data_IF_985210084144
#
_entry.id   IF_985210084144
#
_cell.length_a   1.000
_cell.length_b   1.000
_cell.length_c   1.000
_cell.angle_alpha   90.00
_cell.angle_beta   90.00
_cell.angle_gamma   90.00
#
_symmetry.space_group_name_H-M   'P 1'
#
loop_
_entity.id
_entity.type
_entity.pdbx_description
1 polymer ?
#
# COMPACT_ATOMS: atom_id res chain seq x y z
N UNK A 1 -1.72 38.44 11.95
CA UNK A 1 -0.51 38.11 12.72
C UNK A 1 -0.63 37.28 13.65
N UNK A 2 0.05 36.12 13.22
CA UNK A 2 0.34 34.76 14.04
C UNK A 2 1.40 34.95 15.49
N UNK A 3 1.04 35.51 16.25
CA UNK A 3 1.80 35.34 17.33
C UNK A 3 1.98 33.80 17.65
N UNK A 4 3.83 33.43 17.74
CA UNK A 4 4.13 32.28 18.87
C UNK A 4 2.87 31.58 19.92
N UNK A 5 2.86 30.45 19.20
CA UNK A 5 2.11 28.68 19.86
C UNK A 5 3.46 28.77 20.79
N UNK A 6 4.27 29.37 21.37
CA UNK A 6 5.63 28.93 22.54
C UNK A 6 4.85 29.44 23.73
N UNK A 7 4.09 28.63 24.35
CA UNK A 7 3.97 28.94 25.88
C UNK A 7 5.33 28.53 26.57
N UNK A 8 5.80 29.37 27.46
CA UNK A 8 7.13 29.02 28.02
C UNK A 8 6.48 28.33 29.31
N UNK A 9 6.79 26.90 29.97
CA UNK A 9 7.10 26.38 30.70
C UNK A 9 8.30 26.07 31.15
N UNK A 10 7.99 26.50 32.34
CA UNK A 10 9.90 26.83 33.24
C UNK A 10 9.20 24.99 34.15
N UNK A 11 10.58 24.50 33.84
CA UNK A 11 11.18 23.23 34.23
C UNK A 11 12.40 22.64 34.16
N UNK A 12 13.20 23.07 35.04
CA UNK A 12 14.72 23.02 34.83
C UNK A 12 15.26 21.36 34.42
N UNK A 13 16.27 21.75 33.68
CA UNK A 13 17.32 20.64 33.48
C UNK A 13 17.66 19.42 33.59
N UNK A 14 17.26 18.53 32.01
CA UNK A 14 17.92 17.88 31.44
C UNK A 14 18.00 17.49 30.05
N UNK A 15 18.80 18.97 29.45
CA UNK A 15 19.13 19.23 28.03
C UNK A 15 20.62 18.60 27.53
N UNK A 16 21.46 17.82 28.75
CA UNK A 16 22.62 17.86 27.88
C UNK A 16 22.86 16.49 26.83
N UNK A 17 22.28 15.55 27.45
CA UNK A 17 22.37 14.37 26.69
C UNK A 17 21.73 13.68 25.30
N UNK A 18 21.07 14.50 24.56
CA UNK A 18 20.21 14.61 23.17
C UNK A 18 20.92 15.55 21.99
N UNK A 19 22.11 16.13 22.21
CA UNK A 19 22.94 17.45 21.56
C UNK A 19 23.70 17.05 20.62
N UNK A 20 23.98 15.51 20.14
CA UNK A 20 24.67 15.23 19.72
C UNK A 20 24.83 14.53 17.99
N UNK A 21 23.68 14.23 17.74
CA UNK A 21 23.22 13.31 16.35
C UNK A 21 23.62 14.46 15.43
N UNK A 22 24.34 14.43 14.72
CA UNK A 22 25.14 15.41 13.07
C UNK A 22 23.09 15.27 12.52
N UNK A 23 22.53 16.57 12.28
CA UNK A 23 20.82 16.45 11.50
C UNK A 23 21.19 15.79 10.32
N UNK A 24 20.96 14.39 10.57
CA UNK A 24 20.79 13.75 9.20
C UNK A 24 19.95 14.42 8.32
N UNK A 25 20.07 14.97 7.10
CA UNK A 25 19.00 15.17 6.29
C UNK A 25 17.75 14.10 5.98
N UNK A 26 16.58 14.28 5.99
CA UNK A 26 15.38 13.27 5.38
C UNK A 26 15.53 12.96 4.00
N UNK A 27 15.74 11.55 4.28
CA UNK A 27 15.86 10.97 2.71
C UNK A 27 14.51 11.08 2.20
N UNK A 28 14.57 12.03 0.98
CA UNK A 28 13.55 12.21 0.06
C UNK A 28 13.17 10.89 -1.14
N UNK A 29 13.94 10.63 -1.06
CA UNK A 29 13.34 8.75 -1.49
C UNK A 29 12.38 8.23 -0.88
N UNK A 30 12.82 7.70 0.98
CA UNK A 30 11.92 7.10 1.56
C UNK A 30 10.74 8.03 1.58
N UNK A 31 10.51 9.63 2.07
CA UNK A 31 9.69 10.33 1.34
C UNK A 31 8.29 10.16 0.75
N UNK A 32 8.87 10.11 -0.73
CA UNK A 32 8.36 9.39 -1.64
C UNK A 32 7.61 7.93 -1.30
N UNK A 33 8.39 7.11 -0.98
CA UNK A 33 7.77 6.32 -0.83
C UNK A 33 6.86 6.17 0.10
N UNK A 34 7.02 6.77 1.44
CA UNK A 34 6.10 6.93 2.64
C UNK A 34 4.40 7.71 1.96
N UNK A 35 4.95 8.77 1.36
CA UNK A 35 3.69 9.57 0.49
C UNK A 35 2.90 8.70 0.14
N UNK A 36 3.71 7.61 -1.43
CA UNK A 36 3.09 6.73 -2.15
C UNK A 36 1.98 5.45 -1.61
N UNK A 37 2.85 5.30 -0.39
CA UNK A 37 1.78 4.32 0.52
C UNK A 37 0.72 4.61 1.56
N UNK A 38 1.25 5.73 2.51
CA UNK A 38 0.45 6.34 3.25
C UNK A 38 -0.44 7.75 2.92
N UNK A 39 -0.89 7.90 2.14
CA UNK A 39 -1.10 9.56 1.65
C UNK A 39 -2.27 9.98 2.18
N UNK A 40 -2.24 11.62 1.95
CA UNK A 40 -3.57 11.58 2.89
C UNK A 40 -4.42 11.49 2.04
N UNK A 41 -5.72 11.43 3.15
CA UNK A 41 -7.26 10.99 3.10
C UNK A 41 -7.66 9.62 3.11
N UNK A 42 -6.23 8.64 2.94
CA UNK A 42 -6.65 7.12 2.66
C UNK A 42 -6.69 6.36 4.44
N UNK A 43 -7.85 5.68 4.30
CA UNK A 43 -7.71 4.88 5.14
C UNK A 43 -6.84 4.00 5.63
N UNK A 44 -6.13 3.83 6.90
CA UNK A 44 -4.83 2.87 7.38
C UNK A 44 -5.53 2.18 8.44
N UNK A 45 -4.93 1.00 8.56
CA UNK A 45 -5.01 0.72 10.01
C UNK A 45 -3.46 0.28 10.70
N UNK A 46 -3.30 0.42 11.96
CA UNK A 46 -2.63 0.78 12.92
C UNK A 46 -2.18 -0.66 13.73
N UNK A 47 -1.06 -0.53 14.62
CA UNK A 47 -0.88 -1.68 15.82
C UNK A 47 -0.45 -1.18 16.84
N UNK A 48 -0.85 -0.76 17.90
CA UNK A 48 -0.63 0.78 18.88
C UNK A 48 0.97 -0.69 19.84
N UNK A 49 1.63 -0.23 19.95
CA UNK A 49 3.06 -0.36 20.79
C UNK A 49 3.16 -1.96 20.38
N UNK A 50 3.86 -1.91 18.32
CA UNK A 50 3.75 -3.18 17.93
C UNK A 50 2.89 -4.48 18.26
N UNK A 51 1.68 -4.15 18.76
CA UNK A 51 0.71 -5.28 18.97
C UNK A 51 0.42 -6.05 18.10
N UNK A 52 0.50 -6.66 17.48
CA UNK A 52 -0.37 -7.17 16.58
C UNK A 52 -1.81 -7.52 16.74
N UNK A 53 -2.23 -8.36 17.70
CA UNK A 53 -3.23 -8.71 18.15
C UNK A 53 -4.42 -7.61 17.97
N UNK A 54 -4.12 -5.95 18.47
CA UNK A 54 -4.65 -5.03 18.42
C UNK A 54 -4.08 -3.73 16.92
N UNK A 55 -5.70 -4.45 16.05
CA UNK A 55 -5.52 -3.87 14.88
C UNK A 55 -7.01 -2.47 15.38
N UNK A 56 -6.32 -1.44 14.20
CA UNK A 56 -7.44 0.06 14.82
C UNK A 56 -7.12 0.54 13.49
N UNK A 57 -8.48 1.61 13.41
CA UNK A 57 -8.64 2.32 11.72
C UNK A 57 -8.08 2.96 12.38
N UNK A 58 -7.46 4.39 11.56
CA UNK A 58 -6.96 5.93 10.72
C UNK A 58 -7.00 6.19 9.68
N UNK A 59 -6.31 7.45 9.59
CA UNK A 59 -6.20 7.83 8.05
C UNK A 59 -5.29 8.95 8.40
N UNK A 60 -4.09 9.33 7.12
CA UNK A 60 -3.42 10.18 7.65
C UNK A 60 -3.89 11.50 7.11
N UNK A 61 -4.48 12.70 7.74
CA UNK A 61 -5.30 13.94 7.75
C UNK A 61 -4.39 14.96 7.35
N UNK A 62 -3.08 14.97 7.55
CA UNK A 62 -2.14 16.20 6.67
C UNK A 62 -0.33 15.44 7.18
N UNK A 63 0.46 16.04 6.59
CA UNK A 63 2.10 15.79 6.61
C UNK A 63 2.41 17.15 7.63
N UNK A 64 2.84 17.38 8.42
CA UNK A 64 3.60 18.13 9.30
C UNK A 64 5.04 18.65 8.60
N UNK A 65 5.76 19.01 7.73
CA UNK A 65 6.86 19.58 7.49
C UNK A 65 7.19 20.91 7.76
N UNK A 66 8.43 20.20 8.43
CA UNK A 66 9.21 21.38 9.58
C UNK A 66 8.29 22.67 10.20
N UNK A 67 7.15 21.72 10.66
CA UNK A 67 6.59 22.12 11.58
C UNK A 67 5.64 23.15 10.72
N UNK A 68 4.88 22.81 9.40
CA UNK A 68 3.92 23.41 8.60
C UNK A 68 2.39 22.28 8.01
N UNK A 69 1.37 22.55 8.11
CA UNK A 69 0.88 21.14 7.36
C UNK A 69 0.36 21.44 6.34
N UNK A 70 0.61 20.21 5.38
CA UNK A 70 -0.08 20.31 4.16
C UNK A 70 -0.75 19.21 4.27
N UNK A 71 -2.22 19.79 3.83
CA UNK A 71 -3.56 19.25 3.54
C UNK A 71 -3.91 18.26 3.12
N UNK A 72 -3.28 18.42 1.60
CA UNK A 72 -3.60 18.07 0.34
C UNK A 72 -2.64 17.64 -0.59
N UNK A 73 -2.48 16.15 -1.40
CA UNK A 73 -1.29 15.52 -2.07
C UNK A 73 -0.79 16.54 -3.36
N UNK A 74 -1.81 17.40 -3.45
CA UNK A 74 -1.57 18.26 -4.77
C UNK A 74 -1.31 19.58 -4.54
N UNK A 75 -0.71 19.79 -2.81
CA UNK A 75 0.38 20.86 -2.42
C UNK A 75 2.00 20.40 -2.66
N UNK A 76 1.86 19.25 -2.63
CA UNK A 76 3.09 18.06 -2.87
C UNK A 76 3.79 18.81 -4.40
N UNK A 77 5.11 19.56 -5.17
CA UNK A 77 5.30 19.41 -5.99
C UNK A 77 6.35 17.95 -6.24
N UNK A 78 5.97 17.46 -7.09
CA UNK A 78 7.33 16.71 -7.37
C UNK A 78 8.21 17.00 -8.72
N UNK A 79 9.17 16.46 -9.25
CA UNK A 79 9.89 15.89 -9.98
C UNK A 79 9.48 14.89 -11.00
N UNK A 80 9.94 14.68 -12.51
CA UNK A 80 9.62 13.67 -13.48
C UNK A 80 10.23 12.66 -12.80
N UNK A 81 10.73 12.09 -11.72
CA UNK A 81 10.87 10.60 -11.41
C UNK A 81 9.87 10.59 -10.00
N UNK A 82 9.03 11.81 -9.59
CA UNK A 82 8.18 11.66 -8.60
C UNK A 82 8.88 12.00 -7.38
N UNK A 83 10.00 12.38 -7.00
CA UNK A 83 10.77 13.04 -5.82
C UNK A 83 10.07 14.40 -5.06
N UNK A 84 9.81 14.65 -4.41
CA UNK A 84 9.03 15.62 -3.84
C UNK A 84 10.02 16.96 -3.81
N UNK A 85 9.74 17.59 -4.34
CA UNK A 85 10.32 19.26 -4.88
C UNK A 85 9.97 20.24 -3.83
N UNK A 86 8.92 20.53 -3.24
CA UNK A 86 8.46 21.42 -2.77
C UNK A 86 7.12 20.94 -1.59
N UNK A 87 7.03 21.14 -0.53
CA UNK A 87 5.65 21.67 0.05
C UNK A 87 4.90 22.48 0.45
N UNK A 88 3.65 22.85 -0.15
CA UNK A 88 3.05 23.88 0.05
C UNK A 88 2.65 23.85 1.13
N UNK A 89 2.52 24.49 2.41
CA UNK A 89 2.33 24.03 3.54
C UNK A 89 1.56 25.48 4.13
N UNK A 90 0.41 25.24 5.10
CA UNK A 90 -0.70 26.31 5.88
C UNK A 90 -1.61 27.17 4.58
N UNK A 91 -2.27 25.90 4.08
CA UNK A 91 -3.39 26.61 3.14
C UNK A 91 -2.33 27.65 2.09
N UNK A 92 -0.97 26.92 1.47
CA UNK A 92 -0.26 27.45 0.66
C UNK A 92 0.42 28.96 0.66
N UNK A 93 0.47 29.24 2.31
CA UNK A 93 0.94 30.54 2.41
C UNK A 93 2.19 30.11 2.89
N UNK A 94 2.75 28.83 3.00
CA UNK A 94 4.19 28.46 2.86
C UNK A 94 4.93 27.59 2.24
N UNK A 95 5.67 28.03 1.69
CA UNK A 95 6.28 27.21 0.11
C UNK A 95 7.63 27.10 0.93
N UNK A 96 8.09 25.51 1.15
CA UNK A 96 8.92 24.22 1.90
C UNK A 96 10.13 23.95 0.56
N UNK A 97 11.30 24.64 0.61
CA UNK A 97 11.84 23.51 -0.59
C UNK A 97 12.16 22.17 0.46
N UNK A 98 11.77 20.75 -0.64
CA UNK A 98 12.05 19.78 0.04
C UNK A 98 13.55 19.62 0.46
N UNK A 99 14.76 19.99 -0.17
CA UNK A 99 15.78 19.74 0.24
C UNK A 99 16.17 20.52 1.70
N UNK A 100 15.29 21.35 1.92
CA UNK A 100 15.49 21.98 3.63
C UNK A 100 14.77 21.05 4.27
N UNK A 101 14.43 20.11 4.06
CA UNK A 101 13.27 19.43 4.84
C UNK A 101 14.36 18.82 5.91
N UNK A 102 13.86 19.18 7.32
CA UNK A 102 14.69 18.47 8.64
C UNK A 102 13.78 17.52 9.33
N UNK A 103 12.70 17.97 9.25
CA UNK A 103 11.22 17.03 9.76
C UNK A 103 10.08 16.81 8.86
N UNK A 104 9.60 15.36 8.84
CA UNK A 104 8.64 15.19 8.56
C UNK A 104 7.87 14.31 9.57
N UNK A 105 6.68 14.57 9.77
CA UNK A 105 5.52 14.16 10.08
C UNK A 105 4.44 13.63 9.95
N UNK A 106 3.74 12.49 10.64
CA UNK A 106 1.81 12.40 10.19
C UNK A 106 1.16 12.88 10.74
N UNK A 107 0.55 13.87 10.72
CA UNK A 107 -1.23 13.91 11.39
C UNK A 107 -1.84 12.65 11.14
N UNK A 108 -2.36 11.94 12.47
CA UNK A 108 -3.41 11.49 12.38
C UNK A 108 -4.81 12.47 13.13
N UNK A 109 -5.75 11.56 13.06
CA UNK A 109 -6.85 12.10 14.05
C UNK A 109 -6.25 10.92 15.73
N UNK A 110 -6.86 11.44 16.77
CA UNK A 110 -7.05 11.02 18.18
C UNK A 110 -8.15 9.93 18.04
N UNK A 111 -8.17 8.48 17.93
CA UNK A 111 -9.06 7.89 17.97
C UNK A 111 -8.55 7.07 19.14
N UNK A 112 -8.22 7.66 20.30
CA UNK A 112 -7.90 6.91 21.45
C UNK A 112 -9.63 5.98 22.34
N UNK A 113 -10.85 6.91 21.68
CA UNK A 113 -11.92 6.04 21.84
C UNK A 113 -12.33 4.60 21.42
N UNK A 114 -11.67 4.72 20.04
CA UNK A 114 -11.56 2.52 19.41
C UNK A 114 -11.02 2.60 20.65
N UNK A 115 -10.04 2.35 22.08
CA UNK A 115 -10.02 1.25 22.91
C UNK A 115 -11.07 1.06 23.60
N UNK A 116 -12.45 1.75 23.53
CA UNK A 116 -13.30 1.58 24.68
C UNK A 116 -14.01 0.23 24.07
N UNK A 117 -13.51 0.16 22.61
CA UNK A 117 -14.62 -0.92 22.00
C UNK A 117 -14.18 -2.32 22.61
N UNK A 118 -12.59 -2.43 22.71
CA UNK A 118 -12.14 -3.71 22.92
C UNK A 118 -12.25 -4.22 23.93
N UNK A 119 -11.82 -5.48 23.75
CA UNK A 119 -12.63 -6.18 25.47
C UNK A 119 -11.38 -6.08 26.17
N UNK A 120 -11.46 -6.46 27.37
CA UNK A 120 -10.86 -6.05 28.60
C UNK A 120 -9.37 -6.59 28.56
N UNK A 121 -9.20 -7.74 27.80
CA UNK A 121 -7.56 -8.66 27.68
C UNK A 121 -7.17 -7.59 26.34
N UNK A 122 -7.56 -7.33 25.79
CA UNK A 122 -6.75 -6.06 24.89
C UNK A 122 -6.56 -4.87 25.43
N UNK A 123 -7.36 -4.33 25.85
CA UNK A 123 -7.19 -3.28 26.48
C UNK A 123 -6.25 -2.99 27.51
N UNK A 124 -5.81 -4.35 28.25
CA UNK A 124 -5.02 -4.29 29.06
C UNK A 124 -3.52 -4.42 28.55
N UNK A 125 -3.32 -4.62 27.31
CA UNK A 125 -2.46 -4.65 26.57
C UNK A 125 -2.08 -3.39 26.07
N UNK A 126 -2.82 -2.27 26.27
CA UNK A 126 -2.27 -0.59 25.68
C UNK A 126 -1.80 -0.18 27.29
N UNK A 127 -0.59 0.54 27.07
CA UNK A 127 -0.38 1.33 27.98
C UNK A 127 -1.34 2.03 28.55
N UNK A 128 -1.13 2.03 30.19
CA UNK A 128 -1.95 2.77 30.90
C UNK A 128 -2.36 4.02 30.75
N UNK A 129 -1.44 4.70 30.55
CA UNK A 129 -1.53 6.44 29.57
C UNK A 129 -2.16 6.70 28.48
N UNK A 130 -2.79 5.20 27.76
CA UNK A 130 -3.36 5.69 26.50
C UNK A 130 -2.24 5.00 24.98
N UNK A 131 -2.89 5.08 24.07
CA UNK A 131 -1.92 4.18 23.10
C UNK A 131 -1.05 5.74 22.46
N UNK A 132 -2.11 6.62 22.44
CA UNK A 132 -1.18 8.48 22.07
C UNK A 132 -0.70 9.17 22.99
N UNK A 133 0.02 8.20 23.91
CA UNK A 133 1.04 8.84 25.21
C UNK A 133 2.54 9.62 24.01
N UNK A 134 2.94 10.33 24.41
CA UNK A 134 4.57 10.70 23.77
C UNK A 134 4.98 10.04 24.20
N UNK A 135 6.06 9.65 22.70
CA UNK A 135 7.21 8.40 22.98
C UNK A 135 6.37 7.09 22.75
N UNK A 136 5.01 7.00 22.23
CA UNK A 136 4.90 5.70 22.40
C UNK A 136 4.50 5.27 20.87
N UNK A 137 4.94 3.53 20.72
CA UNK A 137 5.11 3.18 19.41
C UNK A 137 4.26 3.13 18.39
N UNK A 138 3.96 3.20 17.42
CA UNK A 138 2.59 2.86 16.23
C UNK A 138 3.09 2.76 15.18
N UNK A 139 3.06 1.09 14.98
CA UNK A 139 3.06 0.70 13.31
C UNK A 139 1.52 0.95 12.55
N UNK A 140 1.87 1.89 11.73
CA UNK A 140 1.40 2.11 10.63
C UNK A 140 1.13 1.17 9.56
N UNK A 141 -0.11 0.99 8.92
CA UNK A 141 -0.30 -0.21 7.87
C UNK A 141 -1.14 0.41 6.83
N UNK A 142 -0.53 0.20 5.72
CA UNK A 142 -0.91 0.67 4.29
C UNK A 142 -1.48 -0.63 3.69
N UNK A 143 -2.50 -0.68 3.15
CA UNK A 143 -3.07 -1.55 1.99
C UNK A 143 -3.06 -0.86 0.45
N UNK A 144 -1.99 -1.17 -0.08
CA UNK A 144 -2.03 -0.35 -1.91
C UNK A 144 -2.70 -1.36 -2.52
N UNK A 145 -3.62 -2.53 -2.46
CA UNK A 145 -3.89 -3.17 -3.43
C UNK A 145 -2.82 -4.28 -3.75
N UNK A 146 -2.93 -3.64 -4.90
CA UNK A 146 -1.84 -4.95 -6.01
C UNK A 146 -0.51 -4.01 -5.66
N UNK A 147 -0.18 -3.02 -5.48
CA UNK A 147 1.46 -2.70 -4.92
C UNK A 147 1.93 -3.34 -3.41
N UNK A 148 1.13 -4.40 -2.75
CA UNK A 148 1.15 -5.28 -1.37
C UNK A 148 0.80 -4.06 -0.27
N UNK A 149 1.53 -4.66 0.73
CA UNK A 149 1.16 -3.50 1.69
C UNK A 149 2.00 -3.19 3.01
N UNK A 150 1.85 -1.68 3.41
CA UNK A 150 3.56 -1.19 3.50
C UNK A 150 3.17 -1.23 5.43
N UNK A 151 4.49 -1.11 5.89
CA UNK A 151 4.34 -1.11 7.09
C UNK A 151 5.64 0.19 7.41
N UNK A 152 4.92 0.91 8.28
CA UNK A 152 6.41 1.81 9.14
C UNK A 152 6.02 2.29 10.85
N UNK A 153 6.85 1.99 11.48
CA UNK A 153 7.30 2.40 12.60
C UNK A 153 7.43 3.84 13.01
N UNK A 154 6.01 4.26 13.98
CA UNK A 154 6.04 5.92 14.12
C UNK A 154 6.46 5.98 15.55
N UNK A 155 6.81 6.98 16.23
CA UNK A 155 6.58 7.78 17.76
C UNK A 155 5.73 8.54 17.57
N UNK A 156 4.92 8.75 18.34
CA UNK A 156 4.19 9.73 18.71
C UNK A 156 5.25 10.69 19.59
N UNK A 157 4.68 11.54 18.74
CA UNK A 157 5.22 13.39 19.17
C UNK A 157 4.69 14.11 20.38
N UNK A 158 3.77 13.88 19.73
CA UNK A 158 2.20 14.95 20.25
C UNK A 158 0.90 14.66 20.54
N UNK A 159 0.14 15.09 21.07
CA UNK A 159 -1.58 15.33 20.90
C UNK A 159 -1.31 16.87 20.94
N UNK A 160 -2.06 17.12 19.90
CA UNK A 160 -2.73 18.50 19.25
C UNK A 160 -4.17 18.95 18.90
N UNK A 161 -4.74 19.31 19.95
CA UNK A 161 -5.98 20.19 19.19
C UNK A 161 -5.29 21.66 18.22
N UNK A 162 -6.04 21.23 16.84
CA UNK A 162 -5.44 22.23 15.99
C UNK A 162 -6.80 23.42 16.00
N UNK A 163 -6.18 24.87 16.43
CA UNK A 163 -6.83 25.97 16.57
C UNK A 163 -7.66 26.60 15.13
N UNK A 164 -7.08 25.55 14.16
CA UNK A 164 -7.19 26.76 12.69
C UNK A 164 -7.57 25.84 11.42
N UNK A 165 -7.76 25.84 10.47
CA UNK A 165 -7.75 25.32 9.29
C UNK A 165 -8.85 23.89 8.98
N UNK A 166 -8.84 22.95 8.13
CA UNK A 166 -10.06 22.02 7.67
C UNK A 166 -10.16 21.80 8.74
N UNK A 167 -9.64 21.06 9.97
CA UNK A 167 -9.61 20.16 10.78
C UNK A 167 -9.52 20.75 12.16
N UNK A 168 -10.18 22.30 12.38
CA UNK A 168 -10.23 23.32 13.65
C UNK A 168 -10.92 22.11 14.94
N UNK A 169 -10.37 22.50 16.01
CA UNK A 169 -11.08 22.16 17.24
C UNK A 169 -11.06 20.53 17.49
N UNK A 170 -10.19 19.81 16.26
CA UNK A 170 -10.28 18.25 16.55
C UNK A 170 -9.02 18.12 17.38
N UNK A 171 -9.23 17.36 17.95
CA UNK A 171 -8.19 16.82 18.46
C UNK A 171 -6.93 15.35 17.75
N UNK A 172 -5.84 15.73 17.51
CA UNK A 172 -5.09 15.35 16.38
C UNK A 172 -3.64 14.23 16.99
N UNK A 173 -3.25 13.47 16.75
CA UNK A 173 -1.99 13.11 17.22
C UNK A 173 -0.93 13.36 15.97
N UNK A 174 0.31 13.88 16.26
CA UNK A 174 1.80 13.65 15.38
C UNK A 174 2.15 12.80 15.59
N UNK A 175 2.78 11.52 14.82
CA UNK A 175 3.52 10.84 14.59
C UNK A 175 4.71 11.23 13.64
N UNK A 176 5.89 10.40 13.98
CA UNK A 176 6.91 10.89 13.54
C UNK A 176 7.52 9.31 13.16
N UNK A 177 7.27 9.46 12.01
CA UNK A 177 7.76 7.57 11.34
C UNK A 177 9.33 7.42 11.43
N UNK A 178 9.57 6.34 11.72
CA UNK A 178 10.94 5.82 11.27
C UNK A 178 11.30 5.39 10.33
N UNK A 179 11.60 6.09 9.22
CA UNK A 179 11.66 5.72 7.66
C UNK A 179 12.73 4.93 7.61
N UNK A 180 13.80 3.91 8.58
CA UNK A 180 14.50 3.38 8.02
C UNK A 180 13.87 1.85 8.20
N UNK A 181 12.44 1.97 8.99
CA UNK A 181 11.50 0.19 8.98
C UNK A 181 10.33 0.27 8.13
N UNK A 182 10.45 1.64 7.23
CA UNK A 182 9.19 1.36 6.18
C UNK A 182 9.64 0.61 5.17
N UNK A 183 8.92 -0.51 5.17
CA UNK A 183 8.64 -1.96 4.71
C UNK A 183 7.31 -1.79 3.03
N UNK A 184 7.98 -2.34 2.17
CA UNK A 184 6.58 -3.14 1.63
C UNK A 184 6.82 -4.10 0.97
N UNK A 185 5.77 -4.89 1.52
CA UNK A 185 5.62 -6.08 2.02
C UNK A 185 4.91 -7.10 0.52
N UNK A 186 5.26 -8.02 -0.51
CA UNK A 186 3.67 -8.20 -0.95
C UNK A 186 3.54 -9.46 -0.35
N UNK A 187 2.15 -9.02 0.59
CA UNK A 187 1.37 -10.10 1.06
C UNK A 187 1.01 -11.90 0.37
N UNK A 188 1.27 -11.37 -0.80
CA UNK A 188 0.63 -12.46 -1.79
C UNK A 188 1.24 -14.27 -1.14
N UNK A 189 -0.07 -14.85 -0.64
CA UNK A 189 0.78 -15.95 -0.13
C UNK A 189 1.70 -16.92 -1.42
N UNK A 190 1.40 -16.97 -2.36
CA UNK A 190 2.36 -16.92 -3.59
C UNK A 190 2.99 -15.94 -4.60
N UNK A 191 4.00 -15.67 -4.64
CA UNK A 191 4.86 -15.41 -5.52
C UNK A 191 4.14 -15.13 -7.03
N UNK A 192 3.90 -14.02 -7.74
CA UNK A 192 3.63 -14.20 -8.88
C UNK A 192 4.92 -13.69 -9.95
N UNK A 193 4.96 -14.83 -11.53
CA UNK A 193 6.16 -14.82 -12.12
C UNK A 193 5.86 -13.42 -12.88
N UNK A 194 6.32 -12.08 -13.33
CA UNK A 194 6.03 -12.01 -14.51
C UNK A 194 6.24 -12.66 -15.83
N UNK A 195 5.47 -12.31 -16.74
CA UNK A 195 5.40 -13.10 -18.03
C UNK A 195 5.15 -12.34 -19.41
N UNK A 196 5.43 -12.30 -20.35
CA UNK A 196 4.14 -11.34 -21.69
C UNK A 196 3.82 -12.76 -22.77
N UNK A 197 3.62 -13.64 -22.76
CA UNK A 197 3.03 -14.57 -23.62
C UNK A 197 1.81 -14.50 -23.80
N UNK A 198 1.60 -14.27 -25.54
CA UNK A 198 0.42 -14.16 -26.44
C UNK A 198 -0.18 -15.59 -25.81
N UNK A 199 -1.52 -15.24 -25.81
CA UNK A 199 -2.20 -16.81 -25.47
C UNK A 199 -4.20 -16.31 -26.13
N UNK A 200 -4.70 -17.38 -26.27
CA UNK A 200 -5.94 -17.47 -26.78
C UNK A 200 -7.18 -17.71 -25.06
N UNK A 201 -8.11 -16.69 -25.16
CA UNK A 201 -9.03 -16.80 -24.23
C UNK A 201 -10.07 -17.35 -25.37
N UNK A 202 -11.30 -18.40 -24.28
CA UNK A 202 -12.33 -18.41 -24.02
C UNK A 202 -13.24 -18.53 -23.72
N UNK A 203 -14.47 -17.75 -23.49
CA UNK A 203 -15.33 -17.63 -22.67
C UNK A 203 -16.73 -18.80 -23.39
N UNK A 204 -16.74 -20.10 -22.89
CA UNK A 204 -17.61 -20.81 -23.42
C UNK A 204 -19.22 -20.37 -22.86
N UNK A 205 -19.43 -19.80 -22.41
CA UNK A 205 -21.11 -19.23 -22.23
C UNK A 205 -21.38 -17.96 -22.84
N UNK A 206 -20.09 -17.43 -23.58
CA UNK A 206 -20.75 -16.43 -24.39
C UNK A 206 -20.42 -16.41 -25.81
N UNK A 207 -19.75 -18.08 -26.22
CA UNK A 207 -19.14 -18.44 -27.72
C UNK A 207 -17.76 -17.53 -27.75
N UNK A 208 -17.18 -17.02 -27.05
CA UNK A 208 -16.24 -15.81 -27.40
C UNK A 208 -15.25 -16.42 -27.61
N UNK A 209 -13.67 -16.28 -28.43
CA UNK A 209 -12.64 -16.68 -28.44
C UNK A 209 -11.85 -15.52 -29.61
N UNK A 210 -10.58 -15.08 -28.30
CA UNK A 210 -10.12 -13.40 -28.38
C UNK A 210 -8.76 -13.50 -28.09
N UNK A 211 -8.04 -13.17 -28.71
CA UNK A 211 -6.43 -12.95 -28.22
C UNK A 211 -5.79 -12.18 -27.38
N UNK A 212 -5.50 -12.87 -26.23
CA UNK A 212 -4.95 -11.96 -24.98
C UNK A 212 -3.24 -12.33 -24.70
N UNK A 213 -2.90 -11.29 -23.74
CA UNK A 213 -1.75 -11.53 -23.16
C UNK A 213 -1.53 -11.93 -21.89
N UNK A 214 -1.24 -13.06 -21.81
CA UNK A 214 -0.73 -14.04 -20.04
C UNK A 214 0.27 -12.78 -19.46
N UNK A 215 -0.05 -12.07 -18.38
CA UNK A 215 0.71 -11.30 -18.03
C UNK A 215 1.38 -11.38 -16.96
N UNK A 216 1.44 -12.19 -16.05
CA UNK A 216 1.86 -13.10 -14.85
C UNK A 216 1.04 -14.33 -14.37
N UNK A 217 1.84 -14.82 -13.39
CA UNK A 217 1.26 -16.57 -13.03
C UNK A 217 2.04 -16.82 -11.61
N UNK A 218 0.57 -17.11 -10.75
CA UNK A 218 1.42 -18.09 -9.58
C UNK A 218 0.88 -19.48 -9.28
N UNK A 219 1.25 -20.07 -8.54
CA UNK A 219 0.30 -21.40 -8.35
C UNK A 219 -0.99 -21.39 -8.19
N UNK A 220 -1.88 -20.22 -7.99
CA UNK A 220 -3.14 -20.62 -7.80
C UNK A 220 -3.98 -19.47 -9.01
N UNK A 221 -3.30 -18.53 -9.59
CA UNK A 221 -3.95 -17.48 -10.69
C UNK A 221 -3.08 -17.15 -11.52
N UNK A 222 -3.64 -16.96 -12.11
CA UNK A 222 -3.28 -16.10 -13.97
C UNK A 222 -3.78 -14.60 -14.16
N UNK A 223 -2.79 -13.72 -14.48
CA UNK A 223 -3.34 -12.35 -15.14
C UNK A 223 -2.98 -12.52 -16.52
N UNK A 224 -4.37 -12.25 -16.67
CA UNK A 224 -4.65 -11.89 -18.23
C UNK A 224 -4.59 -10.17 -18.96
N UNK A 225 -4.12 -9.86 -19.86
CA UNK A 225 -4.30 -8.53 -20.44
C UNK A 225 -5.64 -8.79 -21.67
N UNK A 226 -6.46 -8.06 -22.21
CA UNK A 226 -7.71 -8.73 -22.68
C UNK A 226 -7.00 -7.74 -23.87
N UNK A 227 -7.37 -8.34 -25.02
CA UNK A 227 -7.01 -7.71 -26.04
C UNK A 227 -7.39 -6.70 -26.66
N UNK A 228 -7.49 -5.91 -27.51
CA UNK A 228 -7.49 -4.36 -28.12
C UNK A 228 -8.77 -4.69 -29.53
N UNK A 229 -8.87 -5.45 -30.06
CA UNK A 229 -9.43 -5.93 -31.10
C UNK A 229 -10.49 -7.12 -31.06
N UNK A 230 -11.80 -6.08 -31.35
CA UNK A 230 -13.16 -6.76 -31.22
C UNK A 230 -14.17 -6.22 -29.51
N UNK A 231 -15.12 -6.47 -30.18
CA UNK A 231 -16.22 -6.62 -28.90
C UNK A 231 -15.72 -7.41 -27.55
N UNK A 232 -15.03 -7.16 -26.72
CA UNK A 232 -14.94 -8.11 -25.63
C UNK A 232 -16.15 -8.33 -24.60
N UNK A 233 -17.07 -9.84 -24.88
CA UNK A 233 -17.93 -9.75 -24.06
C UNK A 233 -17.94 -9.09 -22.60
N UNK A 234 -19.31 -9.13 -21.82
CA UNK A 234 -19.26 -8.85 -20.66
C UNK A 234 -18.74 -9.95 -20.05
N UNK A 235 -17.39 -9.63 -19.31
CA UNK A 235 -16.67 -10.79 -18.11
C UNK A 235 -17.36 -10.24 -16.89
N UNK A 236 -18.29 -11.07 -16.01
CA UNK A 236 -18.38 -11.37 -14.70
C UNK A 236 -17.60 -11.99 -13.91
N UNK A 237 -16.68 -11.18 -12.36
CA UNK A 237 -16.71 -12.70 -11.76
C UNK A 237 -17.54 -13.39 -11.66
N UNK A 238 -16.71 -15.18 -11.64
CA UNK A 238 -17.54 -16.40 -11.20
C UNK A 238 -17.40 -16.86 -12.49
N UNK A 239 -17.33 -16.29 -13.82
CA UNK A 239 -17.21 -16.78 -15.15
C UNK A 239 -15.98 -18.05 -15.74
N UNK A 240 -16.40 -18.72 -15.92
CA UNK A 240 -15.56 -20.45 -16.94
C UNK A 240 -14.55 -19.17 -17.58
N UNK A 241 -13.36 -19.65 -17.60
CA UNK A 241 -12.67 -19.29 -19.07
C UNK A 241 -11.85 -19.94 -19.30
N UNK A 242 -11.58 -20.49 -20.34
CA UNK A 242 -10.47 -21.23 -20.37
C UNK A 242 -9.05 -20.86 -21.73
N UNK A 243 -8.11 -20.75 -20.91
CA UNK A 243 -7.11 -20.32 -21.22
C UNK A 243 -5.72 -20.89 -22.56
N UNK A 244 -5.87 -20.87 -23.82
CA UNK A 244 -4.57 -21.36 -24.79
C UNK A 244 -3.29 -20.79 -24.82
N UNK A 245 -2.94 -21.54 -24.45
CA UNK A 245 -1.42 -21.25 -23.87
C UNK A 245 -0.51 -21.97 -24.94
N UNK A 246 0.07 -21.27 -26.00
CA UNK A 246 1.17 -22.42 -26.85
C UNK A 246 2.75 -22.04 -26.45
N UNK A 247 3.43 -23.09 -26.10
CA UNK A 247 4.97 -22.67 -25.95
C UNK A 247 6.21 -23.10 -26.53
N UNK A 248 6.90 -22.65 -27.62
CA UNK A 248 7.94 -22.65 -28.40
C UNK A 248 7.70 -23.29 -29.37
N UNK A 249 8.89 -23.96 -30.07
CA UNK A 249 8.92 -24.50 -31.91
C UNK A 249 7.99 -26.08 -31.51
N UNK A 250 8.40 -26.16 -30.25
CA UNK A 250 7.62 -28.11 -30.11
C UNK A 250 6.28 -27.83 -29.69
N UNK A 251 5.66 -26.93 -30.18
CA UNK A 251 4.03 -26.62 -30.26
C UNK A 251 3.50 -27.64 -29.05
N UNK A 252 4.08 -27.06 -27.83
CA UNK A 252 3.44 -27.51 -26.58
C UNK A 252 2.35 -26.94 -25.70
N UNK A 253 1.29 -27.03 -25.58
CA UNK A 253 0.08 -26.72 -25.63
C UNK A 253 -0.22 -26.96 -24.55
N UNK A 254 -1.00 -25.82 -23.79
CA UNK A 254 -1.76 -26.24 -22.38
C UNK A 254 -2.67 -25.87 -22.81
N UNK A 255 -3.96 -25.97 -22.46
CA UNK A 255 -5.47 -25.55 -22.02
C UNK A 255 -5.51 -25.42 -20.68
N UNK A 256 -5.96 -24.08 -20.07
CA UNK A 256 -5.78 -24.34 -18.58
C UNK A 256 -7.36 -23.02 -18.32
N UNK A 257 -8.14 -23.86 -17.54
CA UNK A 257 -9.27 -23.38 -17.39
C UNK A 257 -9.11 -22.98 -16.10
N UNK A 258 -9.79 -21.87 -15.75
CA UNK A 258 -10.41 -21.15 -14.42
C UNK A 258 -11.32 -20.64 -14.60
N UNK A 259 -11.55 -19.78 -13.48
CA UNK A 259 -12.43 -19.14 -13.17
C UNK A 259 -12.07 -17.73 -12.66
N UNK A 260 -12.98 -16.32 -13.31
CA UNK A 260 -12.78 -14.87 -12.79
C UNK A 260 -12.68 -14.49 -11.43
N UNK A 261 -11.84 -14.30 -10.88
CA UNK A 261 -11.79 -13.99 -9.66
C UNK A 261 -11.44 -12.13 -9.27
N UNK A 262 -11.31 -11.74 -10.17
CA UNK A 262 -11.46 -9.68 -10.66
C UNK A 262 -11.35 -9.89 -11.63
N UNK A 263 -11.80 -8.42 -11.88
CA UNK A 263 -11.89 -8.06 -13.10
C UNK A 263 -11.61 -6.71 -12.72
N UNK A 264 -10.83 -6.09 -14.03
CA UNK A 264 -10.19 -4.65 -14.53
C UNK A 264 -10.92 -4.27 -15.71
N UNK A 265 -10.73 -2.86 -16.59
CA UNK A 265 -10.40 -2.43 -18.02
C UNK A 265 -9.87 -3.49 -18.54
N UNK A 266 -8.81 -2.95 -18.36
CA UNK A 266 -7.66 -3.95 -19.24
C UNK A 266 -7.63 -5.46 -19.14
N UNK A 267 -7.30 -6.06 -17.54
CA UNK A 267 -7.07 -6.97 -17.70
C UNK A 267 -7.97 -8.30 -16.58
N UNK A 268 -8.36 -8.93 -16.53
CA UNK A 268 -8.79 -10.15 -15.67
C UNK A 268 -7.50 -11.03 -15.17
N UNK A 269 -8.08 -11.60 -14.03
CA UNK A 269 -7.77 -12.74 -13.04
C UNK A 269 -8.57 -14.38 -12.40
N UNK A 270 -7.55 -14.61 -12.97
CA UNK A 270 -8.21 -16.13 -12.98
C UNK A 270 -8.05 -17.06 -12.15
N UNK A 271 -8.95 -17.48 -11.28
CA UNK A 271 -8.09 -18.29 -10.32
C UNK A 271 -7.90 -20.05 -11.07
N UNK A 272 -6.61 -20.50 -10.87
CA UNK A 272 -6.59 -21.84 -11.48
C UNK A 272 -7.62 -23.41 -11.12
N UNK A 273 -8.43 -23.80 -12.18
CA UNK A 273 -9.28 -24.98 -11.50
C UNK A 273 -8.11 -26.09 -12.20
N UNK A 274 -7.73 -26.30 -12.98
CA UNK A 274 -7.09 -27.45 -13.71
C UNK A 274 -6.44 -26.79 -14.92
N UNK A 275 -6.22 -28.01 -15.67
CA UNK A 275 -5.74 -28.37 -16.81
C UNK A 275 -6.61 -29.16 -18.12
N UNK A 276 -7.20 -28.91 -19.49
CA UNK A 276 -7.93 -29.63 -19.73
C UNK A 276 -7.19 -30.56 -20.86
N UNK A 277 -6.47 -31.77 -20.51
CA UNK A 277 -6.27 -33.04 -21.59
C UNK A 277 -7.50 -33.86 -21.85
N UNK A 278 -7.32 -34.02 -23.17
CA UNK A 278 -8.44 -34.85 -23.99
C UNK A 278 -9.84 -34.85 -23.76
N UNK A 279 -10.03 -33.41 -23.31
CA UNK A 279 -11.04 -32.82 -23.30
C UNK A 279 -12.31 -33.21 -21.71
N UNK A 280 -11.34 -33.35 -20.87
CA UNK A 280 -11.03 -33.75 -19.51
C UNK A 280 -10.27 -32.27 -18.40
N UNK A 281 -11.01 -31.69 -17.82
CA UNK A 281 -10.38 -31.03 -16.51
C UNK A 281 -9.77 -32.13 -15.18
N UNK A 282 -8.38 -31.84 -15.04
CA UNK A 282 -7.70 -32.44 -14.47
C UNK A 282 -6.97 -31.80 -13.66
N UNK A 283 -6.86 -31.87 -12.20
CA UNK A 283 -7.00 -30.63 -11.41
C UNK A 283 -5.04 -30.64 -11.57
N UNK A 284 -4.54 -29.49 -11.39
CA UNK A 284 -3.09 -28.95 -11.34
C UNK A 284 -2.18 -30.07 -10.54
N UNK A 285 -1.67 -30.92 -10.50
CA UNK A 285 -0.48 -31.69 -10.12
C UNK A 285 0.89 -30.43 -10.11
N UNK A 286 1.79 -30.61 -8.73
CA UNK A 286 2.53 -29.39 -8.62
C UNK A 286 3.51 -29.44 -9.38
N UNK A 287 4.15 -30.53 -10.15
CA UNK A 287 4.65 -30.89 -10.94
C UNK A 287 4.40 -30.40 -12.32
N UNK A 288 3.08 -30.38 -12.76
CA UNK A 288 2.54 -29.78 -13.75
C UNK A 288 2.73 -28.51 -14.00
N UNK A 289 2.52 -27.76 -12.52
CA UNK A 289 2.52 -26.26 -12.58
C UNK A 289 3.68 -25.57 -12.92
N UNK A 290 4.72 -26.19 -12.60
CA UNK A 290 6.44 -26.40 -12.42
C UNK A 290 6.38 -26.18 -13.90
N UNK A 291 6.43 -27.43 -14.09
CA UNK A 291 6.59 -27.36 -15.93
C UNK A 291 5.96 -26.21 -16.87
N UNK A 292 4.60 -26.09 -16.58
CA UNK A 292 3.91 -24.56 -17.20
C UNK A 292 4.62 -23.49 -16.99
N UNK A 293 5.37 -23.15 -15.64
CA UNK A 293 5.68 -22.11 -15.28
C UNK A 293 7.22 -21.85 -15.68
N UNK A 294 8.19 -23.15 -15.78
CA UNK A 294 9.16 -23.24 -16.79
C UNK A 294 9.22 -22.70 -18.04
N UNK A 295 8.19 -23.56 -18.82
CA UNK A 295 7.95 -23.15 -20.42
C UNK A 295 7.54 -21.56 -21.02
N UNK A 296 6.54 -21.31 -19.58
CA UNK A 296 6.07 -19.67 -19.85
C UNK A 296 7.30 -18.84 -19.26
N UNK A 297 8.35 -19.16 -18.76
CA UNK A 297 9.72 -18.06 -18.33
C UNK A 297 10.91 -18.41 -19.64
N UNK A 298 10.94 -19.60 -20.49
CA UNK A 298 11.75 -19.62 -21.42
C UNK A 298 10.80 -19.00 -22.54
N UNK A 299 9.84 -18.64 -22.97
CA UNK A 299 9.33 -18.08 -24.22
C UNK A 299 9.95 -17.05 -24.59
N UNK A 300 10.52 -17.13 -25.31
CA UNK A 300 11.17 -15.76 -26.48
C UNK A 300 12.62 -15.57 -25.96
N UNK A 301 13.23 -16.92 -25.65
CA UNK A 301 14.69 -16.40 -25.13
C UNK A 301 15.13 -17.40 -26.85
#
# INVERSE_FOLDING_TARGET
MLKSLFGKSHGASSDAAHAAHGRERVDLGRIRTLIEFFPIGKKLRYYPEFNKDIVLDTLVVAYCANGHFVYAMESIETDRDGLPTVFRGDEDKVRLPAAGLRTFQMLVPDTSDLEMKLDYLRRAQISRNGQFSAGNNISLISNAGVKGVSTVDTEVAKQVVLCDGPYAQMNMVLLTPDLNTLAVTDQRRKPRTRINVPVTALLPAENYTGECTLVDISDAEVRIRLGERGAVPAIHEGDAMIVDIRLGEAERRYSVKGSVVRRSAETCVLGLDGQIREGRLIPFAPLDLLELKAGLLNYGR
#
